data_IF_501522528301
#
_entry.id   IF_501522528301
#
_cell.length_a   1.000
_cell.length_b   1.000
_cell.length_c   1.000
_cell.angle_alpha   90.00
_cell.angle_beta   90.00
_cell.angle_gamma   90.00
#
_symmetry.space_group_name_H-M   'P 1'
#
loop_
_entity.id
_entity.type
_entity.pdbx_description
1 polymer ?
#
# COMPACT_ATOMS: atom_id res chain seq x y z
N UNK A 1 24.94 -6.48 -24.33
CA UNK A 1 24.25 -7.55 -23.01
C UNK A 1 23.53 -8.41 -24.64
N UNK A 2 23.23 -9.57 -23.81
CA UNK A 2 22.06 -10.45 -24.67
C UNK A 2 20.91 -10.18 -24.22
N UNK A 3 20.10 -10.41 -25.25
CA UNK A 3 18.42 -10.23 -24.86
C UNK A 3 18.08 -10.39 -23.77
N UNK A 4 18.11 -11.69 -23.53
CA UNK A 4 18.43 -13.00 -22.10
C UNK A 4 18.98 -12.47 -20.75
N UNK A 5 19.90 -11.81 -20.95
CA UNK A 5 20.74 -11.02 -19.34
C UNK A 5 19.65 -9.75 -19.36
N UNK A 6 18.89 -9.06 -20.53
CA UNK A 6 18.18 -8.07 -20.02
C UNK A 6 16.88 -8.28 -19.94
N UNK A 7 16.33 -9.28 -19.94
CA UNK A 7 14.85 -10.14 -19.30
C UNK A 7 15.11 -10.28 -18.00
N UNK A 8 16.41 -11.09 -18.01
CA UNK A 8 16.34 -12.07 -16.62
C UNK A 8 16.52 -10.55 -15.50
N UNK A 9 17.23 -9.38 -15.84
CA UNK A 9 17.96 -8.46 -15.02
C UNK A 9 16.64 -7.52 -14.28
N UNK A 10 15.30 -7.53 -15.36
CA UNK A 10 13.82 -7.17 -15.25
C UNK A 10 12.81 -8.18 -14.64
N UNK A 11 12.84 -9.26 -14.87
CA UNK A 11 12.13 -10.48 -13.88
C UNK A 11 12.73 -10.23 -12.69
N UNK A 12 11.75 -10.29 -11.89
CA UNK A 12 11.90 -10.44 -10.65
C UNK A 12 11.08 -11.85 -10.57
N UNK A 13 11.38 -12.75 -9.09
CA UNK A 13 10.16 -13.70 -8.80
C UNK A 13 8.91 -13.18 -8.33
N UNK A 14 8.03 -13.32 -9.11
CA UNK A 14 6.75 -12.57 -9.27
C UNK A 14 5.83 -13.00 -8.03
N UNK A 15 5.83 -14.51 -8.19
CA UNK A 15 4.89 -14.80 -7.62
C UNK A 15 5.40 -15.12 -5.91
N UNK A 16 6.75 -14.85 -5.83
CA UNK A 16 7.23 -14.82 -4.43
C UNK A 16 7.60 -13.31 -3.44
N UNK A 17 7.21 -12.73 -4.39
CA UNK A 17 7.18 -10.95 -4.68
C UNK A 17 5.58 -10.56 -3.77
N UNK A 18 5.10 -11.27 -4.94
CA UNK A 18 3.23 -11.54 -4.57
C UNK A 18 3.05 -11.79 -3.22
N UNK A 19 3.21 -12.98 -2.76
CA UNK A 19 3.31 -13.67 -1.83
C UNK A 19 4.19 -12.95 -0.54
N UNK A 20 5.16 -12.36 -1.00
CA UNK A 20 5.75 -11.73 0.74
C UNK A 20 4.93 -10.18 0.74
N UNK A 21 4.29 -9.91 -0.47
CA UNK A 21 3.52 -8.47 -0.88
C UNK A 21 2.48 -8.37 0.18
N UNK A 22 1.36 -9.61 0.38
CA UNK A 22 0.23 -9.90 0.85
C UNK A 22 0.33 -10.56 2.21
N UNK A 23 2.02 -11.34 2.70
CA UNK A 23 2.35 -11.31 3.57
C UNK A 23 2.67 -9.99 4.72
N UNK A 24 3.37 -9.16 3.82
CA UNK A 24 2.93 -7.67 4.72
C UNK A 24 2.30 -6.78 5.01
N UNK A 25 1.12 -7.07 4.27
CA UNK A 25 -0.09 -6.08 4.24
C UNK A 25 -0.53 -6.40 5.43
N UNK A 26 -0.91 -7.72 5.50
CA UNK A 26 -1.13 -8.28 6.21
C UNK A 26 -0.95 -8.41 7.91
N UNK A 27 0.66 -8.12 7.95
CA UNK A 27 1.37 -7.73 9.32
C UNK A 27 1.06 -6.78 9.37
N UNK A 28 1.29 -5.60 8.67
CA UNK A 28 0.87 -4.36 8.95
C UNK A 28 -0.70 -4.07 9.18
N UNK A 29 -1.40 -4.53 9.07
CA UNK A 29 -3.23 -4.49 9.22
C UNK A 29 -2.77 -4.89 10.56
N UNK A 30 -2.39 -6.06 10.65
CA UNK A 30 -2.72 -6.62 12.03
C UNK A 30 -1.31 -5.93 13.35
N UNK A 31 -0.49 -4.63 12.76
CA UNK A 31 0.07 -3.97 13.80
C UNK A 31 -0.56 -2.92 14.05
N UNK A 32 -1.94 -2.38 13.00
CA UNK A 32 -2.52 -1.10 14.12
C UNK A 32 -3.45 -1.51 15.07
N UNK A 33 -2.95 -1.13 16.03
CA UNK A 33 -3.73 -0.90 17.29
C UNK A 33 -3.01 -0.12 18.33
N UNK A 34 -4.04 -0.05 19.41
CA UNK A 34 -3.54 1.03 20.95
C UNK A 34 -4.67 2.26 20.72
N UNK A 35 -3.31 3.33 20.71
CA UNK A 35 -4.37 4.88 21.34
C UNK A 35 -4.26 5.23 19.66
N UNK A 36 -5.31 5.89 19.64
CA UNK A 36 -5.27 6.69 18.10
C UNK A 36 -4.51 7.70 17.67
N UNK A 37 -3.30 7.99 17.93
CA UNK A 37 -2.14 8.49 17.74
C UNK A 37 -1.39 7.40 17.26
N UNK A 38 -1.36 6.33 18.19
CA UNK A 38 -0.45 5.13 17.25
C UNK A 38 -0.98 4.49 16.59
N UNK A 39 -2.46 4.25 16.03
CA UNK A 39 -3.11 4.19 14.82
C UNK A 39 -2.62 5.20 13.94
N UNK A 40 -3.08 6.36 13.83
CA UNK A 40 -2.77 7.72 12.80
C UNK A 40 -1.23 7.06 12.79
N UNK A 41 -0.17 6.87 13.52
CA UNK A 41 1.18 6.59 13.34
C UNK A 41 2.33 5.68 12.29
N UNK A 42 1.05 4.24 12.67
CA UNK A 42 0.95 2.82 12.10
C UNK A 42 0.46 3.02 10.74
N UNK A 43 -0.73 3.48 10.33
CA UNK A 43 -1.00 3.73 9.37
C UNK A 43 -0.22 4.75 8.49
N UNK A 44 0.48 5.56 8.80
CA UNK A 44 1.42 6.73 8.15
C UNK A 44 2.64 5.37 7.69
N UNK A 45 3.15 5.34 8.37
CA UNK A 45 4.18 3.89 8.11
C UNK A 45 3.86 2.74 7.35
N UNK A 46 2.59 2.38 7.41
CA UNK A 46 2.17 1.00 6.49
C UNK A 46 1.87 1.88 5.00
N UNK A 47 1.36 2.94 5.00
CA UNK A 47 1.44 3.89 3.90
C UNK A 47 2.60 4.00 2.71
N UNK A 48 3.45 4.66 3.56
CA UNK A 48 4.95 5.15 3.49
C UNK A 48 5.60 3.72 2.80
N UNK A 49 5.47 2.62 4.06
CA UNK A 49 6.56 1.10 3.21
C UNK A 49 5.43 1.16 1.80
N UNK A 50 4.14 1.07 1.91
CA UNK A 50 3.50 0.47 0.53
C UNK A 50 3.79 1.21 -0.80
N UNK A 51 3.75 2.81 -0.49
CA UNK A 51 3.96 3.67 -1.48
C UNK A 51 5.23 3.59 -2.12
N UNK A 52 6.72 3.02 -1.04
CA UNK A 52 8.03 2.83 -1.45
C UNK A 52 8.12 1.64 -2.65
N UNK A 53 7.16 0.59 -2.59
CA UNK A 53 6.78 -0.52 -3.61
C UNK A 53 6.42 -0.38 -4.20
N UNK A 54 5.34 0.53 -4.33
CA UNK A 54 4.47 1.31 -5.70
C UNK A 54 5.16 1.68 -6.51
N UNK A 55 6.07 2.79 -6.04
CA UNK A 55 7.54 3.45 -6.68
C UNK A 55 8.04 2.58 -7.57
N UNK A 56 8.86 1.55 -6.39
CA UNK A 56 9.75 0.97 -7.20
C UNK A 56 9.32 -0.18 -8.47
N UNK A 57 7.96 -0.94 -8.59
CA UNK A 57 6.91 -1.68 -9.47
C UNK A 57 6.97 -0.63 -10.86
N UNK A 58 6.30 0.57 -10.35
CA UNK A 58 6.13 1.57 -10.95
C UNK A 58 7.43 2.34 -12.06
N UNK A 59 8.16 2.53 -11.71
CA UNK A 59 9.81 2.12 -12.41
C UNK A 59 10.52 1.26 -12.92
N UNK A 60 10.09 0.18 -12.53
CA UNK A 60 10.88 -1.03 -13.34
C UNK A 60 9.35 -1.28 -14.91
N UNK A 61 8.44 -1.26 -14.45
CA UNK A 61 7.10 -0.94 -15.82
C UNK A 61 7.71 0.28 -16.31
N UNK A 62 7.77 1.52 -16.50
CA UNK A 62 8.09 2.46 -16.96
C UNK A 62 9.42 2.28 -17.80
N UNK A 63 10.44 1.28 -17.33
CA UNK A 63 11.81 0.93 -17.99
C UNK A 63 11.67 0.08 -19.01
N UNK A 64 10.65 -0.77 -18.75
CA UNK A 64 10.29 -1.81 -19.38
C UNK A 64 9.57 -1.07 -20.90
N UNK A 65 8.38 -0.58 -20.68
CA UNK A 65 7.53 0.07 -21.80
C UNK A 65 8.76 0.58 -22.98
N UNK A 66 9.57 1.54 -22.32
CA UNK A 66 10.96 2.40 -22.59
C UNK A 66 11.65 1.55 -23.79
N UNK A 67 11.59 -0.04 -23.45
CA UNK A 67 12.97 -1.46 -24.11
C UNK A 67 12.30 -1.40 -25.35
N UNK A 68 12.63 -0.82 -26.44
CA UNK A 68 12.39 -1.09 -27.54
C UNK A 68 13.59 -2.87 -27.94
N UNK A 69 14.58 -3.02 -27.34
CA UNK A 69 15.38 -3.64 -27.48
C UNK A 69 14.79 -5.72 -26.98
N UNK A 70 13.63 -5.32 -26.19
CA UNK A 70 13.11 -6.50 -25.54
C UNK A 70 11.89 -6.97 -26.38
N UNK A 71 11.77 -8.59 -27.19
CA UNK A 71 10.90 -8.83 -28.03
C UNK A 71 9.24 -8.75 -27.90
N UNK A 72 8.57 -8.28 -28.02
CA UNK A 72 7.17 -7.76 -27.70
C UNK A 72 6.52 -8.64 -26.95
N UNK A 73 6.32 -9.80 -27.25
CA UNK A 73 5.56 -10.89 -26.45
C UNK A 73 6.60 -10.60 -24.72
N UNK A 74 7.40 -11.01 -24.80
CA UNK A 74 8.35 -11.23 -23.52
C UNK A 74 8.49 -9.36 -22.53
N UNK A 75 7.96 -8.31 -23.83
CA UNK A 75 7.60 -7.58 -22.99
C UNK A 75 6.26 -7.66 -22.61
N UNK A 76 5.62 -7.77 -22.99
CA UNK A 76 4.20 -7.40 -22.77
C UNK A 76 3.52 -8.63 -21.78
N UNK A 77 4.73 -9.50 -21.86
CA UNK A 77 4.24 -10.45 -20.41
C UNK A 77 4.57 -10.00 -19.20
N UNK A 78 6.33 -9.38 -19.18
CA UNK A 78 6.74 -8.37 -17.78
C UNK A 78 5.40 -7.53 -17.11
N UNK A 79 5.27 -6.82 -18.52
CA UNK A 79 4.23 -5.26 -18.00
C UNK A 79 2.72 -6.28 -17.57
N UNK A 80 2.24 -7.46 -17.87
CA UNK A 80 1.57 -8.18 -17.32
C UNK A 80 1.53 -8.22 -15.73
N UNK A 81 2.80 -8.84 -15.73
CA UNK A 81 3.16 -9.30 -13.93
C UNK A 81 2.96 -8.19 -13.10
N UNK A 82 4.01 -7.19 -13.67
CA UNK A 82 4.12 -5.74 -12.70
C UNK A 82 2.80 -4.60 -12.74
N UNK A 83 1.79 -4.89 -13.84
CA UNK A 83 0.55 -4.69 -13.68
C UNK A 83 -0.67 -5.43 -12.88
N UNK A 84 -0.52 -6.92 -12.69
CA UNK A 84 -0.99 -7.23 -11.74
C UNK A 84 -0.67 -7.07 -10.07
N UNK A 85 0.63 -6.57 -10.39
CA UNK A 85 1.12 -6.37 -8.54
C UNK A 85 0.48 -4.75 -8.35
N UNK A 86 0.37 -4.24 -9.19
CA UNK A 86 -0.04 -2.77 -9.12
C UNK A 86 -1.20 -2.80 -8.56
N UNK A 87 -2.21 -4.09 -9.24
CA UNK A 87 -3.59 -4.14 -9.04
C UNK A 87 -4.30 -4.17 -7.89
N UNK A 88 -2.94 -5.23 -6.86
CA UNK A 88 -3.08 -5.38 -5.52
C UNK A 88 -2.47 -4.35 -4.37
N UNK A 89 -1.84 -3.44 -5.12
CA UNK A 89 -1.46 -2.19 -4.54
C UNK A 89 -1.94 -1.01 -4.26
N UNK A 90 -2.50 -1.06 -5.14
CA UNK A 90 -3.53 0.66 -5.10
C UNK A 90 -4.66 0.65 -4.41
N UNK A 91 -5.58 -0.45 -4.05
CA UNK A 91 -6.57 -0.44 -3.88
C UNK A 91 -5.96 -0.80 -2.28
N UNK A 92 -4.90 -1.20 -1.62
CA UNK A 92 -4.77 -1.16 -0.34
C UNK A 92 -3.91 0.02 0.35
N UNK A 93 -3.64 1.28 -0.93
CA UNK A 93 -3.07 2.23 -0.66
C UNK A 93 -4.59 3.14 -0.55
N UNK A 94 -5.26 3.05 -1.22
CA UNK A 94 -6.73 3.79 -0.80
C UNK A 94 -7.25 3.40 0.33
N UNK A 95 -6.95 2.03 0.75
CA UNK A 95 -8.07 1.35 1.82
C UNK A 95 -6.98 2.27 2.90
N UNK A 96 -5.43 2.13 3.43
CA UNK A 96 -4.81 2.83 4.50
C UNK A 96 -4.86 4.35 3.95
N UNK A 97 -5.16 5.01 2.79
CA UNK A 97 -5.03 6.32 3.27
C UNK A 97 -6.32 6.63 4.03
N UNK A 98 -7.41 6.02 3.77
CA UNK A 98 -9.04 6.47 4.21
C UNK A 98 -8.77 5.71 5.83
N UNK A 99 -8.06 4.45 6.61
CA UNK A 99 -8.05 4.68 7.46
C UNK A 99 -7.75 5.41 8.07
N UNK A 100 -6.24 6.07 7.50
CA UNK A 100 -5.67 7.08 8.42
C UNK A 100 -6.65 8.77 8.65
N UNK A 101 -7.20 8.89 7.68
CA UNK A 101 -7.79 10.04 7.71
C UNK A 101 -8.72 9.80 8.60
N UNK A 102 -9.79 8.64 8.34
CA UNK A 102 -10.25 8.78 9.60
C UNK A 102 -10.33 8.66 11.17
N UNK A 103 -8.95 7.96 11.25
CA UNK A 103 -7.84 8.26 12.59
C UNK A 103 -8.05 9.76 12.73
N UNK A 104 -7.47 10.79 11.86
CA UNK A 104 -6.97 12.09 12.02
C UNK A 104 -8.27 12.64 12.53
N UNK A 105 -9.37 12.39 11.98
CA UNK A 105 -10.64 13.18 11.92
C UNK A 105 -11.11 12.97 13.35
N UNK A 106 -11.13 11.59 14.05
CA UNK A 106 -11.36 11.12 14.55
C UNK A 106 -10.11 11.90 15.83
N UNK A 107 -8.92 11.95 16.09
CA UNK A 107 -8.18 12.71 16.78
C UNK A 107 -8.69 13.67 16.91
N UNK A 108 -8.86 14.40 15.56
CA UNK A 108 -9.44 15.93 15.52
C UNK A 108 -10.60 16.44 16.25
N UNK A 109 -11.63 15.75 16.13
CA UNK A 109 -13.01 15.93 16.87
C UNK A 109 -12.84 15.65 18.45
N UNK A 110 -12.14 14.74 19.14
CA UNK A 110 -11.55 14.52 20.32
C UNK A 110 -10.60 15.75 20.67
N UNK A 111 -9.94 16.53 19.90
CA UNK A 111 -9.04 17.33 20.76
C UNK A 111 -9.79 18.42 20.77
N UNK A 112 -10.69 18.94 19.78
CA UNK A 112 -11.75 19.69 19.45
C UNK A 112 -12.59 20.03 20.40
N UNK A 113 -13.15 18.86 21.43
CA UNK A 113 -14.38 18.71 22.05
C UNK A 113 -15.55 18.34 21.06
N UNK A 114 -15.41 17.83 19.93
CA UNK A 114 -16.41 18.24 18.99
C UNK A 114 -17.05 16.31 19.74
N UNK A 115 -17.78 16.10 20.57
CA UNK A 115 -18.13 14.73 21.48
C UNK A 115 -19.08 13.89 19.71
N UNK A 116 -19.95 14.96 19.38
CA UNK A 116 -20.85 13.93 18.34
C UNK A 116 -20.85 13.58 17.35
N UNK A 117 -19.36 13.99 16.65
CA UNK A 117 -18.47 13.28 15.39
C UNK A 117 -17.25 12.48 15.54
N UNK A 118 -16.86 12.67 17.18
CA UNK A 118 -15.67 11.81 17.79
C UNK A 118 -16.56 10.21 18.13
N UNK A 119 -18.17 10.71 18.44
CA UNK A 119 -18.77 9.45 18.77
C UNK A 119 -19.00 8.24 17.34
N UNK A 120 -19.79 9.28 16.19
CA UNK A 120 -20.20 8.39 15.16
C UNK A 120 -18.77 7.77 14.53
N UNK A 121 -17.74 8.66 14.29
CA UNK A 121 -15.94 7.88 13.68
C UNK A 121 -16.22 6.47 14.98
N UNK A 122 -16.14 6.65 16.14
CA UNK A 122 -15.90 5.29 17.09
C UNK A 122 -16.66 4.82 16.68
N UNK A 123 -17.86 4.57 16.32
CA UNK A 123 -19.00 3.59 15.86
C UNK A 123 -18.27 3.04 14.46
N UNK A 124 -17.81 3.93 13.95
CA UNK A 124 -17.87 3.26 12.25
C UNK A 124 -16.74 2.51 12.30
N UNK A 125 -15.63 3.24 13.20
CA UNK A 125 -14.21 2.55 13.22
C UNK A 125 -14.11 1.24 14.23
N UNK A 126 -15.35 0.64 14.80
CA UNK A 126 -15.31 0.07 15.78
C UNK A 126 -14.30 0.13 17.51
N UNK A 127 -14.14 1.25 17.60
CA UNK A 127 -13.34 1.60 18.62
C UNK A 127 -14.00 1.61 19.95
N UNK A 128 -13.61 1.39 21.30
CA UNK A 128 -14.06 1.99 22.76
C UNK A 128 -13.58 4.04 22.83
N UNK A 129 -15.01 4.61 23.48
CA UNK A 129 -15.43 5.35 23.59
C UNK A 129 -13.84 6.57 24.10
N UNK A 130 -12.77 7.62 23.88
CA UNK A 130 -12.13 7.88 24.08
C UNK A 130 -12.42 9.02 25.28
N UNK A 131 -11.86 8.71 26.38
CA UNK A 131 -11.95 9.76 27.09
C UNK A 131 -11.01 10.41 27.31
N UNK A 132 -11.10 11.63 27.42
CA UNK A 132 -9.93 13.01 27.35
C UNK A 132 -9.74 12.68 28.29
#
# INVERSE_FOLDING_TARGET
MSQLAAVQGLTIDFEQYHTNLVADLQRWDNAIDGTIANRVFQTFCALNRLHLKIVFIERRKALIERMSSLPADARAELLSEYERLLALMYPMRQWYEAIRDDYRDLQTARSSGDLETARELEEELDLEPGHV
#
